data_IF_904344910839
#
_entry.id   IF_904344910839
#
_cell.length_a   1.000
_cell.length_b   1.000
_cell.length_c   1.000
_cell.angle_alpha   90.00
_cell.angle_beta   90.00
_cell.angle_gamma   90.00
#
_symmetry.space_group_name_H-M   'P 1'
#
loop_
_entity.id
_entity.type
_entity.pdbx_description
1 polymer ?
#
# COMPACT_ATOMS: atom_id res chain seq x y z
N UNK A 1 -47.17 25.48 1.72
CA UNK A 1 -46.07 25.15 0.45
C UNK A 1 -44.83 25.00 1.38
N UNK A 2 -44.61 23.43 2.01
CA UNK A 2 -43.68 23.53 2.57
C UNK A 2 -42.73 23.03 1.84
N UNK A 3 -40.86 23.58 1.72
CA UNK A 3 -39.89 23.71 0.94
C UNK A 3 -39.17 22.63 2.08
N UNK A 4 -39.28 21.28 1.96
CA UNK A 4 -38.73 20.02 2.73
C UNK A 4 -37.59 20.17 1.89
N UNK A 5 -35.72 20.73 2.63
CA UNK A 5 -34.58 20.59 1.91
C UNK A 5 -34.71 19.27 2.75
N UNK A 6 -35.00 18.53 1.45
CA UNK A 6 -34.17 16.49 1.66
C UNK A 6 -32.49 16.64 2.40
N UNK A 7 -32.44 16.48 3.76
CA UNK A 7 -31.42 16.45 3.91
C UNK A 7 -30.53 14.78 4.22
N UNK A 8 -29.56 15.25 3.09
CA UNK A 8 -28.95 13.90 2.58
C UNK A 8 -27.60 13.80 3.70
N UNK A 9 -27.87 12.65 4.11
CA UNK A 9 -26.53 11.94 5.23
C UNK A 9 -25.89 11.68 4.08
N UNK A 10 -24.79 12.67 4.35
CA UNK A 10 -23.66 13.07 3.46
C UNK A 10 -23.27 11.95 4.61
N UNK A 11 -22.61 10.29 4.19
CA UNK A 11 -21.79 8.98 5.21
C UNK A 11 -20.70 9.05 4.21
N UNK A 12 -19.65 9.49 5.41
CA UNK A 12 -18.13 8.89 5.21
C UNK A 12 -17.44 7.63 4.04
N UNK A 13 -17.13 7.77 3.33
CA UNK A 13 -17.11 6.42 2.51
C UNK A 13 -16.41 4.90 3.41
N UNK A 14 -15.46 5.39 4.74
CA UNK A 14 -15.10 4.92 5.50
C UNK A 14 -15.89 4.14 6.30
N UNK A 15 -17.65 4.69 5.67
CA UNK A 15 -18.36 3.62 6.54
C UNK A 15 -19.00 2.34 6.38
N UNK A 16 -18.54 2.31 4.60
CA UNK A 16 -19.24 0.72 3.68
C UNK A 16 -17.86 0.08 3.17
N UNK A 17 -17.45 -0.33 4.56
CA UNK A 17 -16.64 -1.87 4.52
C UNK A 17 -16.70 -2.55 3.42
N UNK A 18 -17.93 -2.74 2.59
CA UNK A 18 -17.75 -3.50 1.32
C UNK A 18 -18.19 -2.16 0.01
N UNK A 19 -17.70 -1.29 0.35
CA UNK A 19 -17.61 -0.44 -0.83
C UNK A 19 -16.35 0.16 -1.23
N UNK A 20 -15.16 0.09 -0.43
CA UNK A 20 -14.19 0.65 -0.30
C UNK A 20 -13.71 0.92 -1.53
N UNK A 21 -14.93 0.34 -2.64
CA UNK A 21 -13.49 0.65 -4.20
C UNK A 21 -14.62 1.07 -5.18
N UNK A 22 -15.78 1.08 -4.25
CA UNK A 22 -16.87 2.06 -5.59
C UNK A 22 -17.02 3.69 -5.18
N UNK A 23 -16.99 4.17 -6.35
CA UNK A 23 -17.76 5.49 -6.52
C UNK A 23 -18.96 5.96 -6.10
N UNK A 24 -18.70 7.03 -5.31
CA UNK A 24 -20.32 7.35 -4.71
C UNK A 24 -20.52 8.56 -5.15
N UNK A 25 -21.79 8.85 -5.70
CA UNK A 25 -22.07 10.19 -5.48
C UNK A 25 -23.35 10.23 -6.58
N UNK A 26 -24.34 11.54 -6.79
CA UNK A 26 -25.21 11.71 -7.36
C UNK A 26 -25.22 11.42 -8.81
N UNK A 27 -25.99 11.43 -9.66
CA UNK A 27 -25.87 11.34 -11.87
C UNK A 27 -25.54 12.24 -11.89
N UNK A 28 -25.27 13.24 -11.51
CA UNK A 28 -24.59 14.61 -12.35
C UNK A 28 -23.09 14.42 -12.05
N UNK A 29 -22.99 14.27 -10.82
CA UNK A 29 -21.39 14.49 -10.57
C UNK A 29 -20.41 13.02 -10.96
N UNK A 30 -21.32 11.95 -10.75
CA UNK A 30 -20.96 11.06 -11.28
C UNK A 30 -20.90 11.26 -13.18
N UNK A 31 -21.39 11.71 -13.63
CA UNK A 31 -21.23 12.11 -15.08
C UNK A 31 -20.16 12.98 -15.47
N UNK A 32 -20.25 14.14 -14.63
CA UNK A 32 -19.49 14.85 -14.77
C UNK A 32 -17.79 14.41 -14.27
N UNK A 33 -17.36 13.42 -13.53
CA UNK A 33 -16.80 12.44 -13.13
C UNK A 33 -15.93 11.85 -14.40
N UNK A 34 -16.95 10.82 -15.09
CA UNK A 34 -16.90 9.51 -16.27
C UNK A 34 -16.17 11.06 -16.82
N UNK A 35 -16.71 12.41 -17.34
CA UNK A 35 -16.43 13.05 -18.29
C UNK A 35 -14.67 13.46 -18.28
N UNK A 36 -14.51 14.04 -17.04
CA UNK A 36 -13.42 14.28 -17.01
C UNK A 36 -12.12 12.95 -16.84
N UNK A 37 -12.89 12.10 -16.40
CA UNK A 37 -11.77 11.14 -16.85
C UNK A 37 -11.43 10.60 -18.09
N UNK A 38 -12.50 10.59 -19.09
CA UNK A 38 -12.26 10.41 -20.67
C UNK A 38 -11.64 11.56 -20.70
N UNK A 39 -11.21 12.72 -20.42
CA UNK A 39 -10.53 14.48 -20.77
C UNK A 39 -8.99 13.54 -20.35
N UNK A 40 -9.09 13.19 -19.51
CA UNK A 40 -7.56 13.12 -18.53
C UNK A 40 -6.89 11.56 -19.43
N UNK A 41 -7.77 10.85 -20.14
CA UNK A 41 -7.26 9.45 -20.92
C UNK A 41 -6.82 10.11 -22.22
N UNK A 42 -7.02 11.49 -22.72
CA UNK A 42 -6.60 11.58 -24.17
C UNK A 42 -5.66 12.76 -23.74
N UNK A 43 -5.58 13.71 -22.99
CA UNK A 43 -5.11 14.78 -22.50
C UNK A 43 -3.95 14.70 -21.58
N UNK A 44 -3.72 13.51 -20.68
CA UNK A 44 -2.86 13.13 -19.47
C UNK A 44 -3.57 13.66 -17.94
N UNK A 45 -4.21 14.72 -18.43
CA UNK A 45 -4.77 15.14 -17.21
C UNK A 45 -5.89 16.33 -17.56
N UNK A 46 -6.85 16.37 -16.70
CA UNK A 46 -8.13 16.96 -16.39
C UNK A 46 -8.29 18.02 -15.33
N UNK A 47 -8.24 19.22 -15.46
CA UNK A 47 -8.63 19.71 -14.27
C UNK A 47 -10.63 20.30 -14.59
N UNK A 48 -10.87 20.28 -13.09
CA UNK A 48 -11.92 20.10 -12.59
C UNK A 48 -12.39 20.74 -11.66
N UNK A 49 -12.65 21.84 -11.16
CA UNK A 49 -13.17 21.85 -9.44
C UNK A 49 -14.51 21.56 -9.23
N UNK A 50 -14.82 20.75 -7.92
CA UNK A 50 -16.02 20.47 -7.38
C UNK A 50 -15.37 21.00 -5.79
N UNK A 51 -16.15 21.17 -4.97
CA UNK A 51 -16.05 21.20 -3.19
C UNK A 51 -15.04 20.76 -2.75
N UNK A 52 -14.72 18.93 -3.33
CA UNK A 52 -14.05 17.86 -2.97
C UNK A 52 -12.96 17.36 -3.94
N UNK A 53 -12.70 17.85 -5.08
CA UNK A 53 -12.10 17.50 -5.83
C UNK A 53 -11.54 18.29 -6.85
N UNK A 54 -9.98 18.66 -7.15
CA UNK A 54 -9.87 19.81 -8.03
C UNK A 54 -9.14 19.14 -9.37
N UNK A 55 -8.90 17.68 -9.71
CA UNK A 55 -8.73 16.70 -10.62
C UNK A 55 -8.30 16.13 -10.91
N UNK A 56 -8.19 14.98 -12.40
CA UNK A 56 -8.03 13.60 -12.49
C UNK A 56 -6.79 13.91 -13.21
N UNK A 57 -5.82 13.08 -12.83
CA UNK A 57 -4.30 13.29 -13.87
C UNK A 57 -4.17 11.90 -13.90
N UNK A 58 -4.10 11.34 -15.32
CA UNK A 58 -3.50 9.97 -15.78
C UNK A 58 -2.24 9.68 -15.45
N UNK A 59 -1.78 8.96 -14.19
CA UNK A 59 -0.84 8.47 -14.02
C UNK A 59 0.05 7.25 -14.51
N UNK A 60 1.56 6.60 -14.29
CA UNK A 60 2.01 5.30 -14.73
C UNK A 60 1.68 4.39 -13.93
N UNK A 61 1.45 2.85 -14.17
CA UNK A 61 1.24 2.15 -13.31
C UNK A 61 2.09 1.97 -12.38
N UNK A 62 3.50 2.50 -12.70
CA UNK A 62 4.91 2.13 -11.91
C UNK A 62 5.04 3.28 -10.58
N UNK A 63 3.80 4.39 -10.58
CA UNK A 63 3.65 4.77 -9.49
C UNK A 63 3.08 4.32 -8.07
N UNK A 64 2.17 2.93 -8.94
CA UNK A 64 1.39 2.42 -7.63
C UNK A 64 1.63 1.08 -7.75
N UNK A 65 3.02 1.04 -8.37
CA UNK A 65 4.11 -0.14 -7.74
C UNK A 65 4.84 0.03 -6.57
N UNK A 66 3.96 0.10 -5.28
CA UNK A 66 4.18 0.03 -4.02
C UNK A 66 5.16 -1.63 -4.06
N UNK A 67 6.13 -0.79 -3.74
CA UNK A 67 7.30 -1.88 -3.16
C UNK A 67 6.30 -2.93 -2.98
N UNK A 68 6.70 -4.59 -3.75
CA UNK A 68 5.78 -5.29 -3.42
C UNK A 68 6.61 -6.41 -2.22
N UNK A 69 6.68 -5.64 -0.82
CA UNK A 69 7.09 -7.01 0.17
C UNK A 69 7.56 -7.76 -0.11
N UNK A 70 9.61 -7.21 -0.20
CA UNK A 70 10.45 -8.30 0.42
C UNK A 70 11.01 -8.10 1.23
N UNK A 71 10.33 -7.38 2.42
CA UNK A 71 11.28 -7.19 3.55
C UNK A 71 11.20 -7.80 4.86
N UNK A 72 10.55 -8.29 4.80
CA UNK A 72 10.68 -9.72 5.98
C UNK A 72 11.33 -11.27 6.53
N UNK A 73 11.06 -11.70 5.16
CA UNK A 73 11.69 -13.01 4.69
C UNK A 73 12.93 -13.14 4.24
N UNK A 74 13.78 -11.95 3.75
CA UNK A 74 15.19 -11.66 3.26
C UNK A 74 15.50 -11.18 4.51
N UNK A 75 15.43 -10.54 5.01
CA UNK A 75 16.04 -10.09 6.28
C UNK A 75 15.84 -11.11 7.44
N UNK A 76 14.88 -12.06 7.51
CA UNK A 76 15.02 -12.86 8.69
C UNK A 76 16.05 -14.25 7.89
N UNK A 77 16.35 -14.42 6.71
CA UNK A 77 17.00 -15.35 5.91
C UNK A 77 18.84 -14.55 6.50
N UNK A 78 18.91 -13.97 6.47
CA UNK A 78 20.16 -13.13 7.24
C UNK A 78 20.39 -13.25 8.42
N UNK A 79 19.83 -13.16 9.71
CA UNK A 79 19.84 -13.44 10.73
C UNK A 79 20.03 -14.82 10.89
N UNK A 80 19.22 -15.98 10.37
CA UNK A 80 19.65 -17.30 10.34
C UNK A 80 21.12 -17.96 9.63
N UNK A 81 21.28 -17.30 8.98
CA UNK A 81 22.77 -17.40 8.24
C UNK A 81 23.78 -16.62 9.19
N UNK A 82 23.71 -16.06 9.93
CA UNK A 82 24.63 -15.66 11.25
C UNK A 82 24.32 -16.34 12.30
N UNK A 83 23.46 -16.37 12.58
CA UNK A 83 23.02 -17.53 13.89
C UNK A 83 23.73 -18.81 13.80
N UNK A 84 23.23 -19.59 12.41
CA UNK A 84 23.92 -20.65 11.83
C UNK A 84 25.53 -20.58 11.89
N UNK A 85 26.12 -19.75 11.55
CA UNK A 85 27.51 -19.48 11.33
C UNK A 85 28.63 -19.26 12.66
N UNK A 86 27.87 -18.85 13.83
CA UNK A 86 27.93 -18.79 15.38
C UNK A 86 28.23 -19.56 15.99
N UNK A 87 27.24 -20.46 15.67
CA UNK A 87 26.92 -21.96 16.08
C UNK A 87 27.99 -23.27 15.54
N UNK A 88 28.54 -22.69 14.46
CA UNK A 88 29.88 -23.15 14.11
C UNK A 88 31.56 -23.12 14.53
N UNK A 89 31.34 -22.11 14.59
CA UNK A 89 32.40 -21.01 15.16
C UNK A 89 32.52 -21.60 16.39
N UNK A 90 31.22 -21.95 17.37
CA UNK A 90 31.42 -22.29 18.98
C UNK A 90 31.66 -23.85 19.09
N UNK A 91 31.07 -24.57 17.87
CA UNK A 91 31.30 -26.02 18.18
C UNK A 91 32.61 -26.15 17.60
N UNK A 92 33.58 -25.97 16.68
CA UNK A 92 34.88 -25.80 16.17
C UNK A 92 35.83 -25.11 17.30
N UNK A 93 35.28 -24.48 18.26
CA UNK A 93 35.95 -23.71 19.32
C UNK A 93 36.06 -24.82 20.44
N UNK A 94 35.17 -25.38 20.67
CA UNK A 94 35.24 -26.13 21.98
C UNK A 94 35.58 -27.37 21.70
N UNK A 95 35.44 -28.24 20.30
CA UNK A 95 36.61 -29.45 19.87
C UNK A 95 38.05 -28.98 19.59
N UNK A 96 38.33 -27.61 19.06
CA UNK A 96 39.46 -27.61 19.89
C UNK A 96 40.00 -27.33 21.22
N UNK A 97 38.91 -26.77 22.22
CA UNK A 97 39.88 -26.92 23.24
C UNK A 97 39.78 -28.48 24.20
N UNK A 98 39.17 -29.09 23.96
CA UNK A 98 38.86 -30.17 24.13
C UNK A 98 40.42 -30.96 23.75
N UNK A 99 40.53 -31.01 22.70
CA UNK A 99 41.84 -31.28 22.58
C UNK A 99 43.35 -30.77 22.82
N UNK A 100 43.19 -29.68 22.98
CA UNK A 100 44.13 -29.12 23.38
C UNK A 100 44.46 -29.61 24.89
N UNK A 101 42.99 -29.86 26.06
CA UNK A 101 43.03 -30.45 27.14
C UNK A 101 43.46 -31.91 27.02
N UNK A 102 43.39 -32.98 25.90
CA UNK A 102 44.28 -33.66 26.00
C UNK A 102 45.63 -33.95 25.34
N UNK A 103 46.26 -33.03 25.14
CA UNK A 103 47.21 -32.61 24.54
C UNK A 103 48.46 -32.33 25.73
N UNK A 104 47.45 -31.68 27.07
CA UNK A 104 48.31 -30.97 28.43
C UNK A 104 48.15 -32.27 29.45
#
# INVERSE_FOLDING_TARGET
>A
MSNDKKQYNVCDGIMFSDHEDYLVGDKEGLMKMKEAIDIAINNGEAEFVTDEYEGIRCVDTSLFEQEQTETIFEKAKGWLYMGFLYLMIVAAGTKFYEWIKALI
#
